data_IF_468492053198
#
_entry.id   IF_468492053198
#
_cell.length_a   1.000
_cell.length_b   1.000
_cell.length_c   1.000
_cell.angle_alpha   90.00
_cell.angle_beta   90.00
_cell.angle_gamma   90.00
#
_symmetry.space_group_name_H-M   'P 1'
#
loop_
_entity.id
_entity.type
_entity.pdbx_description
1 polymer ?
#
# COMPACT_ATOMS: atom_id res chain seq x y z
N UNK A 1 34.71 -2.64 4.92
CA UNK A 1 34.01 -1.43 5.50
C UNK A 1 33.44 -1.18 4.27
N UNK A 2 33.51 -0.61 3.13
CA UNK A 2 32.38 -0.02 2.22
C UNK A 2 31.66 -0.79 1.08
N UNK A 3 31.20 -2.08 1.71
CA UNK A 3 29.72 -2.65 0.94
C UNK A 3 28.58 -3.08 1.91
N UNK A 4 29.26 -3.46 3.13
CA UNK A 4 27.52 -3.28 4.30
C UNK A 4 27.23 -1.68 3.84
N UNK A 5 28.15 -0.39 4.04
CA UNK A 5 27.44 0.82 3.93
C UNK A 5 26.50 1.38 2.42
N UNK A 6 27.51 0.52 1.08
CA UNK A 6 26.34 0.33 0.51
C UNK A 6 25.34 -0.43 0.49
N UNK A 7 25.09 -1.37 0.77
CA UNK A 7 24.13 -2.17 1.14
C UNK A 7 22.63 -1.96 1.71
N UNK A 8 23.62 -0.99 3.18
CA UNK A 8 22.49 -0.63 3.88
C UNK A 8 21.76 0.62 3.41
N UNK A 9 22.36 1.43 3.06
CA UNK A 9 21.76 2.38 1.91
C UNK A 9 21.29 2.61 1.14
N UNK A 10 21.08 1.50 0.25
CA UNK A 10 19.96 0.93 -0.78
C UNK A 10 18.64 0.20 -0.10
N UNK A 11 18.82 -0.87 1.23
CA UNK A 11 18.17 -1.21 1.89
C UNK A 11 17.21 0.25 2.22
N UNK A 12 17.68 1.28 3.09
CA UNK A 12 17.36 2.30 3.58
C UNK A 12 16.14 3.01 2.45
N UNK A 13 17.14 3.05 1.58
CA UNK A 13 16.62 3.90 0.17
C UNK A 13 14.60 3.36 -0.63
N UNK A 14 15.23 1.69 -0.47
CA UNK A 14 13.64 0.85 -0.61
C UNK A 14 12.86 1.42 0.33
N UNK A 15 13.48 0.78 1.82
CA UNK A 15 12.96 0.66 2.81
C UNK A 15 11.50 2.00 3.28
N UNK A 16 11.79 3.19 2.82
CA UNK A 16 10.78 4.21 3.02
C UNK A 16 9.81 4.57 2.16
N UNK A 17 9.83 4.17 1.21
CA UNK A 17 8.66 4.02 0.03
C UNK A 17 8.04 2.95 0.12
N UNK A 18 8.65 1.97 0.72
CA UNK A 18 7.92 0.68 1.29
C UNK A 18 6.70 1.07 2.41
N UNK A 19 7.16 1.70 3.40
CA UNK A 19 6.11 2.18 4.35
C UNK A 19 5.06 3.27 3.94
N UNK A 20 6.04 4.06 3.16
CA UNK A 20 4.63 5.08 2.46
C UNK A 20 3.86 4.37 1.69
N UNK A 21 4.21 2.96 0.80
CA UNK A 21 3.36 2.42 -0.05
C UNK A 21 2.12 1.70 1.06
N UNK A 22 2.56 1.12 2.34
CA UNK A 22 2.09 0.42 3.42
C UNK A 22 0.82 1.44 4.09
N UNK A 23 1.37 2.38 4.36
CA UNK A 23 0.48 3.74 4.91
C UNK A 23 -0.50 4.21 4.07
N UNK A 24 -0.13 4.35 2.85
CA UNK A 24 -1.32 4.85 1.90
C UNK A 24 -2.49 3.52 1.89
N UNK A 25 -2.38 2.06 1.80
CA UNK A 25 -3.03 1.09 1.62
C UNK A 25 -3.81 0.84 2.93
N UNK A 26 -3.13 1.51 4.14
CA UNK A 26 -4.04 1.64 5.55
C UNK A 26 -4.84 2.41 5.19
N UNK A 27 -4.29 3.91 5.01
CA UNK A 27 -4.89 4.60 5.72
C UNK A 27 -5.88 5.65 4.45
N UNK A 28 -5.82 5.00 3.40
CA UNK A 28 -6.20 5.76 2.25
C UNK A 28 -6.08 7.27 2.21
N UNK A 29 -7.45 8.24 1.61
CA UNK A 29 -7.16 9.53 1.94
C UNK A 29 -8.60 9.69 3.23
N UNK A 30 -7.53 9.91 4.46
CA UNK A 30 -8.51 9.50 5.31
C UNK A 30 -9.19 11.17 5.93
N UNK A 31 -8.72 12.16 5.09
CA UNK A 31 -9.43 13.14 5.31
C UNK A 31 -10.88 13.66 4.70
N UNK A 32 -11.31 12.60 3.44
CA UNK A 32 -12.41 12.50 3.00
C UNK A 32 -13.58 11.87 3.13
N UNK A 33 -14.67 12.59 3.46
CA UNK A 33 -15.62 12.27 4.11
C UNK A 33 -16.39 10.81 3.21
N UNK A 34 -16.47 11.41 1.90
CA UNK A 34 -17.07 10.24 0.84
C UNK A 34 -16.05 8.60 0.60
N UNK A 35 -16.37 7.63 1.09
CA UNK A 35 -16.05 6.56 0.97
C UNK A 35 -15.35 5.78 -0.01
N UNK A 36 -15.62 6.81 -1.17
CA UNK A 36 -15.05 6.22 -2.87
C UNK A 36 -14.26 6.95 -2.99
N UNK A 37 -14.32 8.57 -2.51
CA UNK A 37 -13.18 9.16 -2.75
C UNK A 37 -11.72 9.48 -1.69
N UNK A 38 -12.12 8.48 -0.68
CA UNK A 38 -10.78 7.34 0.68
C UNK A 38 -10.12 6.83 -0.30
N UNK A 39 -10.30 6.47 -1.22
CA UNK A 39 -9.77 5.24 -1.52
C UNK A 39 -8.19 6.23 -2.64
N UNK A 40 -7.44 5.56 -2.42
CA UNK A 40 -6.05 6.32 -2.73
C UNK A 40 -5.12 5.50 -4.05
N UNK A 41 -5.16 5.97 -5.29
CA UNK A 41 -4.40 5.18 -6.33
C UNK A 41 -2.78 5.16 -5.91
N UNK A 42 -2.56 3.80 -6.36
CA UNK A 42 -1.01 3.45 -5.64
C UNK A 42 -0.26 3.45 -6.55
N UNK A 43 -0.09 4.25 -8.30
CA UNK A 43 0.63 4.47 -9.28
C UNK A 43 1.78 5.64 -8.80
N UNK A 44 1.59 6.49 -7.60
CA UNK A 44 2.91 7.27 -7.38
C UNK A 44 3.61 6.95 -6.67
N UNK A 45 3.24 6.03 -5.48
CA UNK A 45 3.75 4.97 -4.49
C UNK A 45 4.90 3.88 -4.99
N UNK A 46 4.16 3.32 -5.64
CA UNK A 46 4.35 2.24 -6.76
C UNK A 46 5.89 2.88 -7.73
N UNK A 47 5.64 4.16 -8.40
CA UNK A 47 7.01 4.82 -9.26
C UNK A 47 8.00 4.92 -8.49
N UNK A 48 7.78 5.31 -7.30
CA UNK A 48 9.19 5.59 -5.98
C UNK A 48 9.88 4.33 -5.77
N UNK A 49 9.05 3.52 -5.49
CA UNK A 49 9.50 2.34 -5.27
C UNK A 49 10.28 1.84 -6.24
N UNK A 50 9.92 1.79 -7.64
CA UNK A 50 10.61 1.72 -8.89
C UNK A 50 11.75 2.23 -9.23
N UNK A 51 11.83 3.30 -9.04
CA UNK A 51 12.93 4.32 -8.99
C UNK A 51 13.85 4.23 -8.22
N UNK A 52 13.59 3.84 -6.55
CA UNK A 52 14.21 3.44 -5.87
C UNK A 52 14.96 1.98 -5.93
N UNK A 53 14.32 1.08 -6.53
CA UNK A 53 14.94 -0.22 -6.56
C UNK A 53 15.50 -0.26 -7.67
N UNK A 54 15.46 0.65 -8.78
CA UNK A 54 15.97 0.10 -10.18
C UNK A 54 15.62 -0.96 -10.71
N UNK A 55 16.19 -1.84 -11.41
CA UNK A 55 15.96 -2.97 -12.41
C UNK A 55 15.96 -4.10 -11.41
N UNK A 56 15.97 -4.16 -10.04
CA UNK A 56 15.33 -5.25 -9.23
C UNK A 56 14.11 -6.25 -9.76
N UNK A 57 14.79 -7.43 -9.91
CA UNK A 57 13.41 -8.29 -10.65
C UNK A 57 12.66 -8.71 -9.46
N UNK A 58 12.52 -9.27 -8.23
CA UNK A 58 11.95 -9.31 -7.50
C UNK A 58 11.08 -8.39 -6.99
N UNK A 59 11.46 -7.26 -7.05
CA UNK A 59 10.21 -5.85 -6.85
C UNK A 59 9.50 -5.58 -8.19
N UNK A 60 10.22 -5.78 -9.15
CA UNK A 60 9.15 -5.61 -10.64
C UNK A 60 8.12 -6.54 -10.67
N UNK A 61 8.21 -8.01 -9.95
CA UNK A 61 7.19 -9.20 -10.32
C UNK A 61 6.44 -9.15 -8.82
N UNK A 62 7.06 -8.17 -8.15
CA UNK A 62 5.90 -7.76 -7.22
C UNK A 62 4.69 -6.73 -7.12
N UNK A 63 5.50 -5.37 -8.09
CA UNK A 63 4.72 -4.34 -8.28
C UNK A 63 3.82 -5.07 -9.82
N UNK A 64 4.13 -5.88 -10.46
CA UNK A 64 3.20 -6.88 -11.58
C UNK A 64 2.32 -7.64 -10.77
N UNK A 65 2.20 -8.20 -9.61
CA UNK A 65 1.40 -9.00 -9.09
C UNK A 65 0.42 -7.93 -8.53
N UNK A 66 0.14 -6.62 -8.44
CA UNK A 66 -0.60 -6.19 -8.44
C UNK A 66 -1.88 -5.92 -9.28
N UNK A 67 -3.37 -5.81 -8.55
CA UNK A 67 -4.55 -5.27 -9.30
C UNK A 67 -4.22 -3.92 -10.06
N UNK A 68 -4.06 -4.29 -11.16
CA UNK A 68 -4.58 -2.80 -11.96
C UNK A 68 -5.44 -1.38 -11.51
N UNK A 69 -6.61 -2.37 -10.43
CA UNK A 69 -8.11 -1.51 -10.18
C UNK A 69 -7.38 -0.92 -8.90
N UNK A 70 -6.13 -2.05 -8.40
CA UNK A 70 -5.68 -1.14 -6.97
C UNK A 70 -4.55 0.18 -7.13
N UNK A 71 -4.15 0.16 -8.47
CA UNK A 71 -2.74 0.65 -9.08
C UNK A 71 -3.60 2.31 -9.15
N UNK A 72 -4.67 1.91 -10.38
CA UNK A 72 -5.65 3.23 -10.69
C UNK A 72 -6.46 3.76 -9.59
N UNK A 73 -7.11 3.05 -8.90
CA UNK A 73 -8.25 3.78 -8.26
C UNK A 73 -7.78 3.53 -6.70
N UNK A 74 -6.88 2.66 -6.41
CA UNK A 74 -6.98 2.23 -5.06
C UNK A 74 -7.64 1.25 -3.96
N UNK A 75 -7.40 1.07 -3.06
CA UNK A 75 -8.25 0.09 -2.75
C UNK A 75 -8.93 0.87 -1.00
N UNK A 76 -10.03 0.28 -0.61
CA UNK A 76 -10.64 0.53 0.46
C UNK A 76 -10.01 -0.18 1.82
N UNK A 77 -9.83 0.64 2.91
CA UNK A 77 -9.08 0.65 3.88
C UNK A 77 -10.03 -0.12 4.63
N UNK A 78 -9.29 -1.37 5.28
CA UNK A 78 -10.05 -2.16 6.81
C UNK A 78 -10.77 -1.20 7.39
N UNK A 79 -11.40 -0.27 7.76
CA UNK A 79 -11.40 0.74 9.01
C UNK A 79 -12.91 0.92 7.39
N UNK A 80 -13.04 1.29 6.54
CA UNK A 80 -13.73 1.93 5.23
C UNK A 80 -14.80 0.54 5.29
N UNK A 81 -14.38 -0.44 5.14
CA UNK A 81 -15.26 -1.84 5.20
C UNK A 81 -15.80 -2.33 5.95
N UNK A 82 -15.09 -2.21 7.20
CA UNK A 82 -15.91 -2.32 8.60
C UNK A 82 -16.58 -1.16 8.98
N UNK A 83 -16.85 0.01 8.33
CA UNK A 83 -17.89 0.86 8.34
C UNK A 83 -19.04 0.62 7.76
N UNK A 84 -19.07 0.48 6.37
CA UNK A 84 -19.67 0.22 5.05
C UNK A 84 -20.58 -1.73 5.25
N UNK A 85 -19.78 -2.17 6.10
CA UNK A 85 -20.25 -3.72 6.29
C UNK A 85 -20.57 -3.72 7.59
N UNK A 86 -21.10 -3.03 8.52
CA UNK A 86 -21.07 -3.02 9.89
C UNK A 86 -22.06 -4.25 10.64
N UNK A 87 -23.14 -4.41 10.03
CA UNK A 87 -24.19 -5.36 10.44
C UNK A 87 -23.67 -6.79 9.85
N UNK A 88 -22.45 -6.68 8.67
CA UNK A 88 -22.04 -8.23 8.65
C UNK A 88 -21.07 -8.39 9.63
N UNK A 89 -20.33 -7.61 9.64
CA UNK A 89 -19.04 -7.49 10.91
C UNK A 89 -19.63 -7.41 12.39
N UNK A 90 -20.91 -7.17 12.36
CA UNK A 90 -21.52 -7.10 14.07
C UNK A 90 -22.40 -8.80 14.33
N UNK A 91 -22.57 -9.24 13.19
CA UNK A 91 -23.22 -11.02 13.13
C UNK A 91 -21.84 -11.74 13.40
N UNK A 92 -20.95 -11.82 12.87
CA UNK A 92 -19.88 -12.97 12.62
C UNK A 92 -19.28 -12.69 14.35
N UNK A 93 -19.16 -11.67 15.24
CA UNK A 93 -18.65 -11.71 16.38
C UNK A 93 -19.95 -12.40 17.61
N UNK A 94 -20.71 -12.95 16.97
CA UNK A 94 -22.27 -13.19 18.46
C UNK A 94 -22.32 -14.83 17.77
N UNK A 95 -20.94 -15.08 16.86
CA UNK A 95 -21.39 -16.54 16.61
C UNK A 95 -20.16 -17.55 16.87
N UNK A 96 -19.30 -16.73 17.43
CA UNK A 96 -17.92 -17.40 18.09
C UNK A 96 -17.62 -17.02 19.64
#
# INVERSE_FOLDING_TARGET
>A
MRLQDSLNRRTKHCWLPCQNLVNSVVNGRCEEDDIQLRRLPLATQLGVIKESSGNDVFVQAMISALPNESIAEGTYTDDDLKRRFSKVFRTNFLFI
#
